data_IF_138387830447
#
_entry.id   IF_138387830447
#
_cell.length_a   1.000
_cell.length_b   1.000
_cell.length_c   1.000
_cell.angle_alpha   90.00
_cell.angle_beta   90.00
_cell.angle_gamma   90.00
#
_symmetry.space_group_name_H-M   'P 1'
#
loop_
_entity.id
_entity.type
_entity.pdbx_description
1 polymer ?
#
# COMPACT_ATOMS: atom_id res chain seq x y z
N UNK A 1 5.59 -7.13 -6.52
CA UNK A 1 4.90 -6.02 -5.66
C UNK A 1 5.33 -4.87 -6.53
N UNK A 2 4.58 -3.99 -6.23
CA UNK A 2 4.77 -2.85 -7.98
C UNK A 2 5.23 -3.13 -9.36
N UNK A 3 4.03 -2.70 -10.27
CA UNK A 3 4.09 -3.22 -11.89
C UNK A 3 4.67 -2.24 -12.29
N UNK A 4 6.10 -1.76 -12.76
CA UNK A 4 6.43 -0.78 -13.59
C UNK A 4 5.73 -0.80 -15.13
N UNK A 5 5.41 -0.03 -15.54
CA UNK A 5 4.87 0.42 -16.56
C UNK A 5 5.61 1.44 -17.33
N UNK A 6 5.99 2.35 -16.79
CA UNK A 6 6.54 3.90 -16.92
C UNK A 6 7.64 3.79 -18.20
N UNK A 7 8.15 2.94 -18.56
CA UNK A 7 9.29 2.33 -19.63
C UNK A 7 8.44 2.54 -21.24
N UNK A 8 7.13 1.97 -20.98
CA UNK A 8 6.44 1.49 -22.12
C UNK A 8 5.77 2.91 -22.32
N UNK A 9 5.12 3.41 -21.13
CA UNK A 9 4.45 5.01 -21.84
C UNK A 9 5.70 5.94 -21.31
N UNK A 10 7.31 6.06 -21.71
CA UNK A 10 7.81 7.23 -21.81
C UNK A 10 8.37 8.00 -22.94
N UNK A 11 7.45 7.71 -24.09
CA UNK A 11 7.64 8.14 -25.80
C UNK A 11 5.51 8.03 -25.78
N UNK A 12 5.02 9.00 -26.35
CA UNK A 12 3.83 9.56 -26.41
C UNK A 12 3.77 9.16 -27.79
N UNK A 13 3.36 7.58 -27.95
CA UNK A 13 2.87 6.50 -28.90
C UNK A 13 1.31 6.68 -28.71
N UNK A 14 0.47 6.65 -29.73
CA UNK A 14 -0.15 5.88 -29.69
C UNK A 14 -0.94 4.45 -29.32
N UNK A 15 0.17 3.43 -29.36
CA UNK A 15 0.02 2.33 -29.14
C UNK A 15 0.93 2.19 -27.99
N UNK A 16 1.35 2.83 -26.71
CA UNK A 16 2.17 2.93 -25.63
C UNK A 16 1.13 2.79 -25.00
N UNK A 17 -0.38 3.19 -24.48
CA UNK A 17 -0.96 3.44 -23.70
C UNK A 17 -1.86 2.34 -24.25
N UNK A 18 -2.14 1.85 -25.21
CA UNK A 18 -3.00 0.42 -25.66
C UNK A 18 -1.72 -0.75 -25.08
N UNK A 19 -1.12 -0.54 -25.43
CA UNK A 19 0.00 -1.79 -24.92
C UNK A 19 -0.41 -2.09 -22.73
N UNK A 20 -0.01 -0.99 -22.51
CA UNK A 20 -0.16 -0.60 -21.18
C UNK A 20 -1.76 -0.71 -20.67
N UNK A 21 -2.59 -1.04 -20.93
CA UNK A 21 -3.77 -1.43 -20.81
C UNK A 21 -4.20 -2.80 -21.36
N UNK A 22 -3.40 -3.40 -21.96
CA UNK A 22 -3.44 -5.07 -22.08
C UNK A 22 -2.68 -5.98 -21.14
N UNK A 23 -1.85 -5.09 -19.88
CA UNK A 23 -1.21 -5.70 -18.86
C UNK A 23 -2.06 -6.33 -18.18
N UNK A 24 -2.11 -7.58 -17.52
CA UNK A 24 -3.19 -7.89 -16.64
C UNK A 24 -2.39 -7.78 -14.60
N UNK A 25 -1.53 -7.87 -14.51
CA UNK A 25 -1.15 -7.87 -13.47
C UNK A 25 -1.01 -6.47 -12.66
N UNK A 26 -1.55 -5.97 -11.81
CA UNK A 26 -1.90 -4.97 -11.48
C UNK A 26 -2.87 -3.85 -12.19
N UNK A 27 -3.78 -4.58 -13.21
CA UNK A 27 -4.42 -3.78 -14.22
C UNK A 27 -6.02 -3.71 -13.17
N UNK A 28 -6.60 -2.47 -13.94
CA UNK A 28 -8.19 -2.86 -13.42
C UNK A 28 -8.81 -4.08 -14.11
N UNK A 29 -8.58 -4.20 -14.85
CA UNK A 29 -9.08 -5.75 -15.44
C UNK A 29 -9.25 -6.81 -14.60
N UNK A 30 -7.87 -6.90 -13.76
CA UNK A 30 -7.62 -8.21 -12.77
C UNK A 30 -8.41 -7.47 -11.02
N UNK A 31 -8.73 -6.46 -11.32
CA UNK A 31 -9.56 -6.02 -10.07
C UNK A 31 -10.68 -5.87 -9.89
N UNK A 32 -11.47 -5.82 -11.07
CA UNK A 32 -12.99 -5.52 -11.52
C UNK A 32 -13.25 -7.19 -11.49
N UNK A 33 -13.03 -8.02 -12.26
CA UNK A 33 -13.17 -9.23 -13.07
C UNK A 33 -14.14 -10.14 -12.27
N UNK A 34 -13.77 -10.54 -10.64
CA UNK A 34 -14.62 -10.90 -10.09
C UNK A 34 -16.25 -10.57 -9.98
N UNK A 35 -16.35 -9.27 -9.68
CA UNK A 35 -17.31 -7.87 -9.07
C UNK A 35 -18.09 -8.14 -10.51
N UNK A 36 -17.55 -7.60 -11.47
CA UNK A 36 -18.27 -7.41 -13.17
C UNK A 36 -18.90 -8.98 -13.49
N UNK A 37 -18.26 -10.28 -13.25
CA UNK A 37 -18.78 -11.45 -13.41
C UNK A 37 -19.93 -11.60 -12.80
N UNK A 38 -20.02 -11.30 -11.37
CA UNK A 38 -20.64 -11.87 -10.62
C UNK A 38 -21.89 -10.49 -11.15
N UNK A 39 -21.78 -9.29 -11.29
CA UNK A 39 -22.89 -8.48 -11.55
C UNK A 39 -23.40 -9.39 -13.21
N UNK A 40 -22.13 -9.21 -14.19
CA UNK A 40 -23.29 -9.36 -15.42
C UNK A 40 -24.46 -10.83 -15.53
N UNK A 41 -23.62 -11.55 -14.29
CA UNK A 41 -24.40 -13.45 -14.13
C UNK A 41 -25.72 -12.59 -13.84
N UNK A 42 -25.76 -11.86 -12.71
CA UNK A 42 -26.90 -11.32 -12.11
C UNK A 42 -27.67 -10.48 -13.29
N UNK A 43 -27.58 -9.74 -14.02
CA UNK A 43 -28.00 -9.03 -15.09
C UNK A 43 -28.34 -9.89 -15.93
N UNK A 44 -28.02 -11.24 -16.00
CA UNK A 44 -28.53 -12.15 -17.23
C UNK A 44 -29.82 -12.90 -16.84
N UNK A 45 -29.43 -13.38 -15.61
CA UNK A 45 -30.26 -14.17 -14.48
C UNK A 45 -31.65 -13.38 -14.50
N UNK A 46 -31.85 -12.14 -14.27
CA UNK A 46 -33.04 -11.37 -14.07
C UNK A 46 -33.63 -10.98 -15.62
N UNK A 47 -32.73 -10.74 -16.54
CA UNK A 47 -33.20 -11.18 -18.06
C UNK A 47 -33.88 -12.32 -18.83
N UNK A 48 -33.16 -13.26 -18.11
CA UNK A 48 -33.70 -14.65 -18.55
C UNK A 48 -35.13 -15.02 -18.01
N UNK A 49 -34.96 -13.97 -16.71
CA UNK A 49 -36.68 -14.46 -15.47
C UNK A 49 -37.26 -13.69 -16.55
N UNK A 50 -37.20 -12.49 -16.93
CA UNK A 50 -38.07 -11.56 -17.38
C UNK A 50 -38.86 -12.05 -18.23
N UNK A 51 -38.15 -12.93 -19.21
CA UNK A 51 -38.20 -13.52 -20.62
C UNK A 51 -38.63 -14.77 -21.02
N UNK A 52 -38.51 -15.80 -19.76
CA UNK A 52 -38.79 -17.19 -19.85
C UNK A 52 -40.11 -17.50 -18.94
N UNK A 53 -39.83 -16.60 -17.29
CA UNK A 53 -40.32 -17.14 -16.66
C UNK A 53 -41.72 -16.36 -16.08
N UNK A 54 -41.71 -14.78 -16.59
CA UNK A 54 -42.71 -14.01 -16.16
C UNK A 54 -43.42 -14.70 -17.14
N UNK A 55 -45.01 -13.80 -16.13
CA UNK A 55 -46.31 -13.74 -16.99
C UNK A 55 -46.74 -12.59 -17.71
N UNK A 56 -47.24 -12.34 -18.36
CA UNK A 56 -47.44 -10.96 -18.66
C UNK A 56 -47.96 -10.07 -18.05
N UNK A 57 -48.75 -10.12 -16.69
CA UNK A 57 -49.11 -9.24 -15.63
C UNK A 57 -47.85 -9.26 -14.77
N UNK A 58 -47.24 -10.25 -14.18
CA UNK A 58 -45.62 -9.82 -14.08
C UNK A 58 -44.70 -9.42 -14.86
N UNK A 59 -44.50 -9.19 -16.09
CA UNK A 59 -43.48 -8.44 -16.77
C UNK A 59 -43.93 -7.01 -16.44
N UNK A 60 -45.48 -6.58 -16.78
CA UNK A 60 -45.25 -4.92 -16.52
C UNK A 60 -45.43 -5.06 -15.20
N UNK A 61 -45.36 -5.79 -14.02
CA UNK A 61 -45.28 -4.76 -12.51
C UNK A 61 -43.63 -4.57 -12.41
N UNK A 62 -42.90 -6.09 -13.41
CA UNK A 62 -41.21 -5.62 -13.19
C UNK A 62 -40.89 -4.27 -14.09
N UNK A 63 -41.53 -4.48 -15.12
CA UNK A 63 -40.89 -3.32 -15.93
C UNK A 63 -41.38 -1.66 -15.45
N UNK A 64 -42.04 -1.79 -14.72
CA UNK A 64 -42.66 -0.93 -13.60
C UNK A 64 -41.54 -0.50 -12.71
N UNK A 65 -41.39 -1.14 -12.33
CA UNK A 65 -40.01 -1.34 -11.10
C UNK A 65 -38.64 -1.29 -11.81
N UNK A 66 -38.09 -1.97 -12.35
CA UNK A 66 -37.13 -0.98 -13.88
C UNK A 66 -37.40 0.32 -13.60
N UNK A 67 -38.04 0.68 -14.24
CA UNK A 67 -38.11 2.50 -14.29
C UNK A 67 -37.87 3.04 -13.35
N UNK A 68 -38.88 2.68 -12.28
CA UNK A 68 -38.44 2.84 -11.00
C UNK A 68 -36.96 3.44 -10.58
N UNK A 69 -36.43 1.85 -10.46
CA UNK A 69 -34.77 2.08 -10.37
C UNK A 69 -33.80 2.98 -11.46
N UNK A 70 -34.57 2.82 -12.54
CA UNK A 70 -33.61 4.11 -14.02
C UNK A 70 -33.87 5.15 -13.27
N UNK A 71 -34.81 5.68 -12.76
CA UNK A 71 -35.38 7.73 -12.45
C UNK A 71 -34.75 7.71 -11.08
N UNK A 72 -34.21 6.91 -10.26
CA UNK A 72 -33.73 6.45 -8.84
C UNK A 72 -32.56 6.53 -9.24
N UNK A 73 -31.65 5.68 -10.16
CA UNK A 73 -30.18 5.98 -9.97
C UNK A 73 -29.34 6.49 -9.76
N UNK A 74 -29.49 8.10 -10.54
CA UNK A 74 -28.37 9.12 -10.22
C UNK A 74 -28.96 10.21 -9.32
N UNK A 75 -29.96 9.45 -8.44
CA UNK A 75 -30.19 10.67 -6.74
C UNK A 75 -28.62 10.40 -5.97
N UNK A 76 -28.38 9.76 -6.03
CA UNK A 76 -26.74 10.14 -5.09
C UNK A 76 -25.96 10.42 -6.48
N UNK A 77 -24.68 11.60 -5.81
CA UNK A 77 -23.42 12.57 -6.88
C UNK A 77 -21.93 11.72 -5.83
N UNK A 78 -22.42 10.26 -6.09
CA UNK A 78 -21.02 9.17 -6.05
C UNK A 78 -19.71 9.60 -6.59
N UNK A 79 -19.73 10.25 -7.78
CA UNK A 79 -18.54 10.89 -8.55
C UNK A 79 -17.94 11.71 -7.68
N UNK A 80 -18.77 12.36 -7.14
CA UNK A 80 -18.01 13.86 -6.31
C UNK A 80 -17.57 12.90 -4.95
N UNK A 81 -18.12 12.27 -4.14
CA UNK A 81 -17.76 11.27 -2.87
C UNK A 81 -16.62 10.38 -3.39
N UNK A 82 -16.54 9.71 -4.27
CA UNK A 82 -15.58 8.78 -4.94
C UNK A 82 -14.09 10.10 -5.48
N UNK A 83 -14.43 11.01 -6.15
CA UNK A 83 -13.51 11.62 -6.14
C UNK A 83 -12.42 11.95 -5.44
N UNK A 84 -13.22 12.55 -4.42
CA UNK A 84 -12.75 13.13 -2.95
C UNK A 84 -11.90 12.22 -1.97
N UNK A 85 -12.56 11.02 -1.70
CA UNK A 85 -12.29 9.98 -1.56
C UNK A 85 -10.88 9.23 -2.17
N UNK A 86 -10.37 9.59 -3.32
CA UNK A 86 -9.69 8.79 -4.07
C UNK A 86 -8.28 9.99 -3.79
N UNK A 87 -8.19 11.13 -4.08
CA UNK A 87 -7.75 12.14 -3.94
C UNK A 87 -7.23 11.99 -2.33
N UNK A 88 -7.83 12.19 -1.34
CA UNK A 88 -7.61 11.75 0.27
C UNK A 88 -6.33 10.24 0.10
N UNK A 89 -7.00 9.51 -0.09
CA UNK A 89 -6.16 7.98 -0.14
C UNK A 89 -4.67 8.37 -1.31
N UNK A 90 -5.38 9.08 -2.46
CA UNK A 90 -3.47 9.08 -3.11
C UNK A 90 -2.70 9.76 -2.48
N UNK A 91 -3.37 10.91 -1.80
CA UNK A 91 -2.14 11.94 -0.82
C UNK A 91 -1.54 11.23 0.31
N UNK A 92 -2.44 10.49 0.92
CA UNK A 92 -2.14 9.45 1.69
C UNK A 92 -0.83 8.37 1.43
N UNK A 93 -1.12 7.93 0.55
CA UNK A 93 -0.42 6.87 0.07
C UNK A 93 0.76 7.30 -0.22
N UNK A 94 0.50 8.73 -0.98
CA UNK A 94 2.22 9.09 -1.84
C UNK A 94 3.25 9.74 -0.04
N UNK A 95 2.40 9.90 0.92
CA UNK A 95 3.14 10.18 2.44
C UNK A 95 3.57 8.56 2.44
N UNK A 96 3.37 7.53 2.37
CA UNK A 96 3.87 6.15 2.73
C UNK A 96 5.44 6.13 1.93
N UNK A 97 5.29 5.80 0.70
CA UNK A 97 6.38 5.97 -0.14
C UNK A 97 7.64 6.81 0.01
N UNK A 98 7.60 8.14 0.47
CA UNK A 98 8.18 9.00 0.66
C UNK A 98 9.37 9.01 2.11
N UNK A 99 8.34 7.97 3.19
CA UNK A 99 8.83 7.52 4.55
C UNK A 99 9.44 6.25 4.05
N UNK A 100 9.98 5.73 3.42
CA UNK A 100 10.46 4.23 3.28
C UNK A 100 11.57 3.91 4.15
N UNK A 101 11.98 5.01 4.72
CA UNK A 101 13.30 5.09 5.51
C UNK A 101 14.53 3.89 4.65
N UNK A 102 15.00 5.06 3.74
CA UNK A 102 16.59 4.38 3.30
C UNK A 102 17.80 5.20 4.38
N UNK A 103 19.16 4.23 4.14
CA UNK A 103 19.96 4.35 5.66
C UNK A 103 21.09 5.50 4.47
N UNK A 104 21.09 5.56 3.58
CA UNK A 104 21.95 6.11 3.08
C UNK A 104 23.06 7.21 3.70
N UNK A 105 21.97 8.17 3.41
CA UNK A 105 22.67 9.46 4.41
C UNK A 105 23.24 9.21 5.68
N UNK A 106 22.57 7.90 6.88
CA UNK A 106 22.85 7.75 7.95
C UNK A 106 24.60 6.93 7.78
N UNK A 107 24.76 5.77 7.31
CA UNK A 107 26.00 5.45 6.51
C UNK A 107 26.73 6.05 5.61
N UNK A 108 26.35 6.85 5.26
CA UNK A 108 27.46 7.65 4.54
C UNK A 108 28.40 8.87 5.30
N UNK A 109 27.47 9.37 6.24
CA UNK A 109 27.92 10.33 7.56
C UNK A 109 28.51 9.50 8.98
N UNK A 110 28.05 8.45 9.19
CA UNK A 110 28.24 7.73 9.99
C UNK A 110 30.31 7.02 9.86
N UNK A 111 30.31 6.82 8.28
CA UNK A 111 31.58 6.44 7.31
C UNK A 111 32.48 7.78 7.64
N UNK A 112 32.07 9.08 7.44
CA UNK A 112 33.00 10.20 7.37
C UNK A 112 33.57 10.64 8.47
N UNK A 113 32.67 10.27 9.54
CA UNK A 113 32.81 10.92 10.42
C UNK A 113 33.70 9.89 11.86
N UNK A 114 33.34 8.53 11.62
CA UNK A 114 33.75 7.49 12.37
C UNK A 114 35.36 7.15 11.63
N UNK A 115 36.08 7.91 11.80
CA UNK A 115 37.19 7.40 10.63
C UNK A 115 38.79 7.20 11.69
N UNK A 116 38.87 8.14 12.87
CA UNK A 116 39.79 8.46 14.00
C UNK A 116 40.11 7.27 14.66
N UNK A 117 41.07 7.43 15.20
CA UNK A 117 41.45 6.48 16.43
C UNK A 117 41.96 5.76 15.90
N UNK A 118 41.14 4.36 17.12
CA UNK A 118 41.00 3.09 16.44
C UNK A 118 40.56 2.54 15.75
N UNK A 119 40.95 1.65 14.08
CA UNK A 119 40.16 1.54 13.04
C UNK A 119 38.60 0.20 13.50
N UNK A 120 39.45 -0.62 14.17
CA UNK A 120 38.42 -1.66 14.16
C UNK A 120 37.85 -1.44 15.41
N UNK A 121 37.53 -0.28 16.61
CA UNK A 121 36.88 -0.06 17.32
C UNK A 121 36.31 1.06 16.85
N UNK A 122 36.32 1.62 15.64
CA UNK A 122 35.56 2.65 14.90
C UNK A 122 34.53 1.70 14.31
N UNK A 123 35.19 0.90 13.68
CA UNK A 123 33.97 0.05 12.84
C UNK A 123 32.86 -0.51 13.63
N UNK A 124 33.40 -0.84 14.96
CA UNK A 124 32.16 -1.82 16.20
C UNK A 124 31.54 -0.82 15.80
N UNK A 125 31.52 0.96 16.21
CA UNK A 125 30.74 1.74 16.87
C UNK A 125 29.90 2.18 15.18
N UNK A 126 30.50 2.57 14.16
CA UNK A 126 29.44 2.32 12.75
C UNK A 126 28.92 1.24 12.89
N UNK A 127 28.56 -0.32 12.93
CA UNK A 127 28.24 -1.27 12.84
C UNK A 127 27.06 -1.69 13.90
N UNK A 128 27.37 -0.95 14.88
CA UNK A 128 25.96 -0.75 16.25
C UNK A 128 25.14 -0.14 15.71
N UNK A 129 25.45 1.24 15.45
CA UNK A 129 24.85 2.87 14.67
C UNK A 129 23.53 2.44 13.93
N UNK A 130 24.72 1.52 12.75
CA UNK A 130 23.48 1.11 11.82
C UNK A 130 22.80 -0.40 12.36
N UNK A 131 23.13 -1.02 13.08
CA UNK A 131 22.13 -1.91 13.35
C UNK A 131 20.71 -1.16 14.63
N UNK A 132 21.32 -0.83 15.28
CA UNK A 132 20.36 -0.34 16.09
C UNK A 132 19.03 1.00 15.38
N UNK A 133 19.44 1.35 14.08
CA UNK A 133 18.63 1.71 13.22
C UNK A 133 18.19 1.26 12.55
N UNK A 134 18.19 0.00 12.15
CA UNK A 134 17.61 -1.14 10.93
C UNK A 134 16.70 -1.76 12.18
N UNK A 135 17.31 -1.83 13.39
CA UNK A 135 16.11 -2.51 14.58
C UNK A 135 14.80 -1.47 14.85
N UNK A 136 15.47 -0.41 14.66
CA UNK A 136 14.27 0.30 14.52
C UNK A 136 12.94 0.37 12.73
N UNK A 137 13.50 0.22 12.02
CA UNK A 137 13.09 -0.46 10.87
C UNK A 137 12.25 -1.52 11.09
N UNK A 138 12.80 -2.65 10.96
CA UNK A 138 12.08 -3.55 11.69
C UNK A 138 11.00 -3.83 12.50
N UNK A 139 11.37 -2.94 13.53
CA UNK A 139 10.44 -3.21 14.60
C UNK A 139 9.33 -2.34 14.14
N UNK A 140 9.44 -1.19 13.75
CA UNK A 140 7.97 -0.51 12.88
C UNK A 140 7.59 -1.33 11.96
N UNK A 141 8.47 -1.78 11.24
CA UNK A 141 7.78 -2.50 9.37
C UNK A 141 6.90 -4.21 10.21
N UNK A 142 7.18 -4.56 11.13
CA UNK A 142 6.48 -5.82 12.17
C UNK A 142 5.40 -5.62 12.41
N UNK A 143 4.59 -3.77 12.95
CA UNK A 143 3.62 -3.51 13.36
C UNK A 143 2.46 -3.07 12.53
N UNK A 144 3.17 -2.16 11.32
CA UNK A 144 2.25 -1.76 10.00
C UNK A 144 2.62 -2.79 8.54
N UNK A 145 3.40 -3.70 8.50
CA UNK A 145 3.55 -4.78 7.26
C UNK A 145 3.29 -5.99 7.96
N UNK A 146 1.96 -7.07 7.39
CA UNK A 146 1.74 -8.24 7.70
C UNK A 146 2.79 -9.15 7.49
N UNK A 147 3.32 -8.86 5.90
CA UNK A 147 4.86 -9.46 5.60
C UNK A 147 5.65 -9.61 6.39
N UNK A 148 6.06 -8.62 7.04
CA UNK A 148 7.07 -8.50 7.75
C UNK A 148 6.59 -9.59 9.40
N UNK A 149 5.26 -8.99 9.81
CA UNK A 149 5.45 -9.81 11.06
C UNK A 149 5.07 -11.46 10.78
N UNK A 150 5.09 -11.74 9.70
CA UNK A 150 4.74 -13.02 9.23
C UNK A 150 6.48 -13.88 9.46
N UNK A 151 7.18 -12.83 8.49
CA UNK A 151 8.59 -13.34 8.72
C UNK A 151 9.18 -13.16 9.92
N UNK A 152 9.05 -12.24 10.60
CA UNK A 152 9.47 -12.38 12.50
C UNK A 152 8.58 -12.02 13.41
N UNK A 153 7.62 -12.84 13.57
CA UNK A 153 6.59 -13.13 14.14
C UNK A 153 6.63 -12.30 16.10
N UNK A 154 7.54 -12.81 16.69
CA UNK A 154 8.13 -12.08 17.79
C UNK A 154 9.22 -11.26 17.89
N UNK A 155 9.84 -10.52 19.12
CA UNK A 155 10.82 -10.24 19.32
C UNK A 155 12.00 -10.98 19.56
N UNK A 156 12.17 -12.18 20.11
CA UNK A 156 12.59 -13.70 20.19
C UNK A 156 12.69 -13.89 18.55
N UNK A 157 12.53 -13.77 17.62
CA UNK A 157 12.69 -14.12 16.02
C UNK A 157 13.79 -13.08 15.24
N UNK A 158 13.42 -12.18 16.28
CA UNK A 158 14.53 -11.33 15.76
C UNK A 158 16.12 -11.43 16.48
N UNK A 159 15.95 -11.97 17.46
CA UNK A 159 17.45 -12.17 18.04
C UNK A 159 17.85 -13.77 16.76
N UNK A 160 16.52 -14.81 17.00
CA UNK A 160 16.87 -15.70 16.10
C UNK A 160 17.22 -15.46 14.65
N UNK A 161 16.55 -14.38 14.28
CA UNK A 161 16.85 -14.15 12.89
C UNK A 161 18.54 -14.07 12.64
N UNK A 162 19.08 -12.90 13.72
CA UNK A 162 20.58 -13.01 14.07
C UNK A 162 21.69 -14.24 13.89
N UNK A 163 20.90 -15.38 14.25
CA UNK A 163 21.75 -16.86 14.34
C UNK A 163 21.88 -17.75 12.92
N UNK A 164 20.21 -17.91 12.15
CA UNK A 164 20.25 -18.52 10.85
C UNK A 164 21.04 -17.92 9.49
N UNK A 165 21.61 -16.80 9.69
CA UNK A 165 21.98 -16.27 8.21
C UNK A 165 23.74 -16.62 8.63
N UNK A 166 23.69 -18.10 7.87
CA UNK A 166 25.45 -18.79 8.78
C UNK A 166 26.26 -17.89 7.43
N UNK A 167 25.87 -17.01 6.88
CA UNK A 167 27.18 -16.23 6.01
C UNK A 167 26.93 -14.75 6.59
N UNK A 168 25.90 -14.57 7.46
CA UNK A 168 25.86 -13.05 8.36
C UNK A 168 25.42 -13.02 9.53
N UNK A 169 26.57 -14.46 9.99
CA UNK A 169 26.36 -14.66 11.83
C UNK A 169 26.58 -13.92 12.43
N UNK A 170 27.35 -12.79 11.89
CA UNK A 170 27.73 -11.35 12.51
C UNK A 170 27.02 -10.23 12.81
N UNK A 171 25.86 -10.69 11.99
CA UNK A 171 25.33 -9.01 10.82
C UNK A 171 23.82 -8.79 11.11
N UNK A 172 22.95 -9.92 12.15
CA UNK A 172 22.07 -9.46 11.75
C UNK A 172 21.14 -9.82 12.93
N UNK A 173 21.97 -9.68 14.23
CA UNK A 173 21.63 -9.63 15.49
C UNK A 173 20.87 -8.54 16.08
N UNK A 174 19.65 -8.36 15.21
CA UNK A 174 18.73 -6.90 15.65
C UNK A 174 19.13 -6.56 17.37
N UNK A 175 18.43 -7.67 17.86
CA UNK A 175 18.65 -7.66 19.80
C UNK A 175 19.47 -8.80 19.94
N UNK A 176 20.28 -8.45 20.64
CA UNK A 176 20.98 -9.32 21.86
C UNK A 176 20.45 -10.25 22.17
N UNK A 177 20.56 -11.41 23.07
CA UNK A 177 19.97 -12.25 23.99
C UNK A 177 19.53 -11.01 25.42
N UNK A 178 20.27 -10.48 26.21
CA UNK A 178 20.51 -9.93 26.90
C UNK A 178 20.02 -8.48 26.83
N UNK A 179 19.48 -8.31 25.76
CA UNK A 179 19.28 -6.73 25.12
C UNK A 179 17.26 -6.89 25.30
N UNK A 180 16.73 -8.23 25.40
CA UNK A 180 15.72 -8.29 24.56
C UNK A 180 14.50 -7.87 25.55
N UNK A 181 15.33 -8.08 26.79
CA UNK A 181 14.24 -7.86 28.08
C UNK A 181 13.99 -6.00 28.25
N UNK A 182 14.86 -5.00 28.03
CA UNK A 182 14.99 -3.51 27.47
C UNK A 182 13.79 -3.36 26.26
N UNK A 183 13.32 -4.47 25.51
CA UNK A 183 12.20 -3.78 24.36
C UNK A 183 11.21 -4.63 24.42
N UNK A 184 10.00 -3.85 24.53
CA UNK A 184 8.71 -4.25 23.81
C UNK A 184 8.23 -4.02 22.85
N UNK A 185 6.82 -4.21 22.11
CA UNK A 185 6.40 -4.13 20.89
C UNK A 185 6.54 -2.61 20.44
N UNK A 186 5.67 -1.17 21.48
CA UNK A 186 5.82 0.06 21.49
C UNK A 186 7.38 0.48 22.11
N UNK A 187 8.35 0.07 22.18
CA UNK A 187 9.22 0.40 22.66
C UNK A 187 10.70 0.52 21.62
N UNK A 188 9.89 0.36 20.37
CA UNK A 188 10.09 0.89 19.04
C UNK A 188 10.97 2.49 19.17
N UNK A 189 10.89 2.87 19.82
CA UNK A 189 12.05 4.15 20.00
C UNK A 189 13.16 3.90 21.15
N UNK A 190 13.49 2.99 21.73
CA UNK A 190 14.46 2.54 22.22
C UNK A 190 15.98 2.47 21.51
N UNK A 191 16.17 1.84 20.35
CA UNK A 191 17.15 1.64 19.47
C UNK A 191 17.68 3.17 19.15
N UNK A 192 16.52 3.53 18.80
CA UNK A 192 17.29 5.37 18.66
C UNK A 192 17.95 5.95 19.81
N UNK A 193 17.21 6.05 20.82
CA UNK A 193 17.67 6.20 22.41
C UNK A 193 19.42 5.60 22.16
N UNK A 194 19.21 4.52 22.10
CA UNK A 194 20.63 3.74 22.44
C UNK A 194 21.82 3.64 20.97
N UNK A 195 21.40 4.42 19.54
CA UNK A 195 21.89 4.65 18.75
C UNK A 195 22.68 5.90 19.17
N UNK A 196 21.98 6.91 19.28
CA UNK A 196 22.76 8.29 20.13
C UNK A 196 23.80 8.50 20.95
N UNK A 197 23.32 7.43 22.02
CA UNK A 197 24.50 7.23 23.07
C UNK A 197 25.43 6.54 22.55
N UNK A 198 25.62 5.88 21.67
CA UNK A 198 26.82 5.17 21.06
C UNK A 198 27.59 6.54 20.27
N UNK A 199 26.74 7.25 19.72
CA UNK A 199 27.91 8.38 18.71
C UNK A 199 28.34 9.39 20.04
N UNK A 200 27.63 9.50 21.22
CA UNK A 200 28.21 10.61 22.02
C UNK A 200 29.41 9.57 22.58
N UNK A 201 29.28 8.38 22.99
CA UNK A 201 30.27 7.77 23.67
C UNK A 201 31.45 7.49 22.42
N UNK A 202 31.21 7.10 21.50
CA UNK A 202 32.55 7.30 20.12
C UNK A 202 33.04 8.30 19.95
N UNK A 203 32.28 10.23 20.51
CA UNK A 203 32.98 11.34 20.79
C UNK A 203 33.85 11.33 21.70
N UNK A 204 33.65 10.58 23.12
CA UNK A 204 34.44 10.58 24.13
C UNK A 204 35.18 10.35 23.51
N UNK A 205 35.30 8.74 22.92
CA UNK A 205 36.27 8.34 23.03
C UNK A 205 37.39 8.89 21.75
N UNK A 206 37.20 9.74 21.21
CA UNK A 206 37.88 10.29 19.40
C UNK A 206 37.77 10.00 18.43
N UNK A 207 36.99 9.23 18.28
CA UNK A 207 36.73 8.66 17.04
C UNK A 207 35.76 9.77 16.17
N UNK A 208 35.46 10.29 16.99
CA UNK A 208 34.74 11.59 15.82
C UNK A 208 35.42 12.48 16.60
N UNK A 209 36.24 13.72 15.53
CA UNK A 209 37.26 14.71 15.66
C UNK A 209 36.29 15.87 16.32
N UNK A 210 34.87 16.42 15.63
CA UNK A 210 34.31 17.46 16.45
C UNK A 210 33.29 17.22 16.62
N UNK A 211 32.42 17.80 17.63
CA UNK A 211 30.85 17.92 17.87
C UNK A 211 29.96 18.34 16.77
N UNK A 212 30.59 18.87 15.25
CA UNK A 212 30.06 19.22 14.43
C UNK A 212 29.81 17.60 13.51
N UNK A 213 30.63 16.54 13.06
CA UNK A 213 30.07 15.22 13.08
C UNK A 213 29.24 14.72 13.63
N UNK A 214 29.04 14.89 15.21
CA UNK A 214 27.81 14.55 16.11
C UNK A 214 27.23 15.01 15.45
N UNK A 215 26.80 16.34 15.47
CA UNK A 215 25.53 16.89 15.40
C UNK A 215 24.47 16.12 14.09
N UNK A 216 25.67 16.35 12.90
CA UNK A 216 25.22 16.02 11.82
C UNK A 216 24.60 14.63 11.16
N UNK A 217 26.03 13.53 12.28
CA UNK A 217 25.00 11.75 12.31
C UNK A 217 23.40 11.86 13.21
N UNK A 218 23.70 12.85 14.12
CA UNK A 218 22.14 13.10 14.85
C UNK A 218 20.76 13.87 13.97
N UNK A 219 21.04 14.87 13.20
CA UNK A 219 20.26 15.09 12.38
C UNK A 219 19.78 14.07 11.54
N UNK A 220 20.43 13.02 10.63
CA UNK A 220 20.12 12.27 9.93
C UNK A 220 19.10 10.78 10.72
N UNK A 221 19.81 10.70 11.62
CA UNK A 221 19.50 9.89 12.71
C UNK A 221 18.20 10.30 13.09
N UNK A 222 17.41 11.66 13.36
CA UNK A 222 16.41 12.03 13.66
C UNK A 222 15.80 12.29 12.62
N UNK A 223 15.76 12.27 11.41
CA UNK A 223 15.31 12.80 9.84
C UNK A 223 14.84 11.20 9.95
N UNK A 224 15.37 10.27 9.64
CA UNK A 224 15.36 8.70 9.47
C UNK A 224 14.14 8.07 10.52
N UNK A 225 14.38 8.63 11.82
CA UNK A 225 13.20 8.09 12.84
C UNK A 225 12.17 8.90 12.37
N UNK A 226 12.04 9.80 12.03
CA UNK A 226 10.48 10.89 11.84
C UNK A 226 10.16 10.17 10.18
N UNK A 227 10.75 10.17 9.44
CA UNK A 227 10.24 9.50 8.22
C UNK A 227 9.72 7.82 8.82
N UNK A 228 10.10 6.80 9.36
CA UNK A 228 9.61 5.65 10.06
C UNK A 228 8.67 6.09 10.98
N UNK A 229 8.55 6.82 11.52
CA UNK A 229 7.07 7.18 12.57
C UNK A 229 6.59 7.57 11.70
N UNK A 230 6.42 8.27 10.43
CA UNK A 230 5.32 8.38 10.11
C UNK A 230 4.36 7.57 9.56
N UNK A 231 5.04 6.84 8.74
CA UNK A 231 4.77 4.95 8.22
C UNK A 231 3.70 4.72 9.84
N UNK A 232 4.05 4.47 10.79
CA UNK A 232 3.32 3.83 11.95
C UNK A 232 2.09 5.05 12.54
N UNK A 233 2.56 6.20 12.41
CA UNK A 233 1.55 7.12 12.37
C UNK A 233 0.32 7.17 11.60
N UNK A 234 0.73 7.13 10.68
CA UNK A 234 -0.25 6.72 9.55
C UNK A 234 -1.19 5.78 9.39
N UNK A 235 -0.53 4.43 9.71
CA UNK A 235 -1.24 2.95 10.09
C UNK A 235 -2.17 3.64 11.41
N UNK A 236 -1.73 3.56 12.63
CA UNK A 236 -2.60 3.81 13.52
C UNK A 236 -3.52 4.89 13.36
N UNK A 237 -3.55 5.99 12.62
CA UNK A 237 -4.67 6.91 12.25
C UNK A 237 -4.93 6.73 11.08
N UNK A 238 -5.87 5.53 9.99
CA UNK A 238 -6.22 5.58 9.05
C UNK A 238 -7.18 6.35 8.73
N UNK A 239 -7.78 6.48 7.30
CA UNK A 239 -8.70 7.07 6.85
C UNK A 239 -10.07 6.75 7.72
N UNK A 240 -10.87 7.67 8.35
CA UNK A 240 -12.03 7.64 8.97
C UNK A 240 -13.35 6.33 8.23
N UNK A 241 -13.45 5.54 8.90
CA UNK A 241 -14.23 3.95 8.68
C UNK A 241 -14.88 4.10 8.18
N UNK A 242 -16.57 5.44 8.74
CA UNK A 242 -17.43 5.83 7.93
C UNK A 242 -17.10 6.30 6.63
N UNK A 243 -16.37 7.44 6.48
CA UNK A 243 -16.14 7.86 4.92
C UNK A 243 -15.85 6.62 3.84
N UNK A 244 -15.02 5.82 4.38
CA UNK A 244 -14.43 4.59 3.53
C UNK A 244 -15.87 3.96 3.52
N UNK A 245 -16.95 3.75 4.10
CA UNK A 245 -17.69 2.80 3.77
C UNK A 245 -18.99 3.56 2.94
N UNK A 246 -19.25 5.13 2.97
CA UNK A 246 -19.90 5.62 2.29
C UNK A 246 -19.27 5.52 0.80
N UNK A 247 -17.78 5.86 0.78
CA UNK A 247 -17.81 5.80 -0.96
C UNK A 247 -17.71 4.64 -0.93
N UNK A 248 -17.20 3.23 -0.55
CA UNK A 248 -17.12 1.87 -0.83
C UNK A 248 -18.83 1.60 -1.37
N UNK A 249 -19.65 1.45 -0.59
CA UNK A 249 -21.30 1.20 -0.38
C UNK A 249 -21.80 2.04 -1.22
N UNK A 250 -21.49 3.42 -1.51
CA UNK A 250 -22.67 4.11 -2.34
C UNK A 250 -22.11 3.38 -4.02
N UNK A 251 -21.12 3.30 -4.12
CA UNK A 251 -21.00 2.62 -5.92
C UNK A 251 -21.28 1.45 -5.53
N UNK A 252 -21.54 0.34 -5.04
CA UNK A 252 -21.84 -1.20 -5.08
C UNK A 252 -23.88 -0.92 -5.16
N UNK A 253 -23.85 -0.35 -4.15
CA UNK A 253 -25.70 -0.11 -4.37
C UNK A 253 -26.03 0.57 -5.36
N UNK A 254 -25.52 1.81 -6.12
CA UNK A 254 -25.83 2.28 -7.61
C UNK A 254 -25.60 0.82 -8.63
N UNK A 255 -24.48 0.22 -8.57
CA UNK A 255 -24.31 -0.90 -9.51
C UNK A 255 -25.45 -1.83 -9.60
N UNK A 256 -26.20 -1.56 -8.03
CA UNK A 256 -27.02 -2.94 -7.58
C UNK A 256 -28.59 -2.65 -7.87
N UNK A 257 -28.80 -1.77 -7.95
CA UNK A 257 -29.61 -0.75 -8.70
C UNK A 257 -29.88 -0.57 -10.00
N UNK A 258 -28.36 -0.59 -10.76
CA UNK A 258 -28.42 -0.39 -12.35
C UNK A 258 -28.85 -2.28 -12.73
N UNK A 259 -28.72 -3.00 -11.59
CA UNK A 259 -29.06 -4.44 -12.46
C UNK A 259 -30.72 -4.20 -12.73
N UNK A 260 -31.63 -3.94 -12.17
CA UNK A 260 -32.57 -3.59 -12.58
C UNK A 260 -33.12 -2.53 -13.65
N UNK A 261 -32.29 -1.15 -12.91
CA UNK A 261 -32.55 0.09 -13.74
C UNK A 261 -32.04 0.20 -15.71
N UNK A 262 -31.17 -1.27 -15.91
CA UNK A 262 -30.76 -1.46 -17.25
C UNK A 262 -31.31 -2.69 -18.00
N UNK A 263 -32.21 -3.50 -17.74
CA UNK A 263 -33.22 -4.10 -18.24
C UNK A 263 -33.47 -4.02 -19.71
N UNK A 264 -33.14 -4.84 -20.67
CA UNK A 264 -33.72 -4.59 -21.46
C UNK A 264 -35.58 -5.00 -21.61
N UNK A 265 -36.37 -3.94 -21.66
CA UNK A 265 -37.79 -4.70 -22.08
C UNK A 265 -38.74 -4.25 -22.87
N UNK A 266 -39.81 -5.54 -23.24
CA UNK A 266 -40.51 -5.61 -24.48
C UNK A 266 -41.49 -4.76 -24.93
N UNK A 267 -41.67 -4.35 -23.90
CA UNK A 267 -42.25 -3.06 -23.93
C UNK A 267 -42.27 -1.99 -24.57
N UNK A 268 -42.27 -1.21 -25.57
CA UNK A 268 -41.69 0.16 -26.02
C UNK A 268 -42.63 1.21 -25.48
N UNK A 269 -43.45 1.04 -23.72
CA UNK A 269 -44.11 1.59 -23.34
C UNK A 269 -43.67 2.50 -22.59
N UNK A 270 -42.18 3.38 -22.91
CA UNK A 270 -41.64 4.69 -22.21
C UNK A 270 -40.51 5.54 -22.91
N UNK A 271 -40.27 6.28 -22.95
CA UNK A 271 -39.90 7.54 -24.16
C UNK A 271 -38.24 7.49 -23.57
N UNK A 272 -37.79 6.52 -22.19
CA UNK A 272 -36.71 6.52 -21.31
C UNK A 272 -35.73 5.54 -21.64
N UNK A 273 -36.41 4.41 -21.78
CA UNK A 273 -35.17 3.18 -22.32
C UNK A 273 -34.87 3.02 -23.81
N UNK A 274 -33.78 2.52 -24.13
CA UNK A 274 -33.80 2.32 -25.62
C UNK A 274 -34.41 1.69 -26.34
N UNK A 275 -34.88 1.69 -27.62
CA UNK A 275 -35.59 0.97 -28.60
C UNK A 275 -35.19 -0.65 -28.66
N UNK A 276 -33.27 -0.49 -29.08
CA UNK A 276 -32.30 -1.72 -29.24
C UNK A 276 -32.69 -2.48 -28.25
N UNK A 277 -33.19 -3.63 -28.46
CA UNK A 277 -32.91 -4.66 -27.40
C UNK A 277 -31.07 -5.48 -28.03
N UNK A 278 -30.39 -5.16 -27.39
CA UNK A 278 -28.86 -5.50 -27.87
C UNK A 278 -28.57 -7.01 -26.57
N UNK A 279 -29.49 -7.42 -25.59
CA UNK A 279 -29.12 -8.54 -24.94
C UNK A 279 -28.09 -8.32 -23.76
N UNK A 280 -27.29 -7.67 -24.12
CA UNK A 280 -25.97 -7.39 -23.26
C UNK A 280 -25.61 -5.90 -22.89
N UNK A 281 -25.66 -5.40 -21.73
CA UNK A 281 -25.58 -4.04 -21.56
C UNK A 281 -24.19 -3.61 -21.45
N UNK A 282 -23.63 -3.34 -22.66
CA UNK A 282 -22.08 -2.96 -23.17
C UNK A 282 -21.52 -2.11 -22.35
N UNK A 283 -22.53 -0.71 -22.65
CA UNK A 283 -22.27 0.69 -22.17
C UNK A 283 -22.10 0.41 -20.85
N UNK A 284 -23.50 -0.21 -19.92
CA UNK A 284 -23.26 -0.22 -18.39
C UNK A 284 -22.06 -1.14 -18.08
N UNK A 285 -21.72 -1.97 -18.57
CA UNK A 285 -20.12 -2.93 -17.90
C UNK A 285 -19.28 -2.06 -18.55
N UNK A 286 -19.03 -1.24 -19.49
CA UNK A 286 -17.69 0.20 -19.31
C UNK A 286 -17.99 1.31 -18.03
N UNK A 287 -19.04 1.16 -17.87
CA UNK A 287 -19.00 2.17 -16.70
C UNK A 287 -19.05 1.43 -15.43
N UNK A 288 -19.50 0.16 -15.44
CA UNK A 288 -18.78 -0.63 -13.97
C UNK A 288 -17.61 -0.88 -14.21
N UNK A 289 -16.90 -0.91 -15.51
CA UNK A 289 -15.10 -1.37 -15.29
C UNK A 289 -14.68 0.26 -14.55
N UNK A 290 -14.84 1.40 -15.22
CA UNK A 290 -14.21 2.72 -14.85
C UNK A 290 -14.93 2.65 -13.24
N UNK A 291 -16.13 3.07 -12.65
CA UNK A 291 -16.39 3.16 -11.54
C UNK A 291 -15.66 2.27 -10.29
N UNK A 292 -16.29 1.27 -10.71
CA UNK A 292 -16.34 0.27 -9.91
C UNK A 292 -13.96 -0.02 -9.87
N UNK A 293 -13.59 0.13 -11.06
CA UNK A 293 -12.15 0.55 -11.01
C UNK A 293 -11.43 1.26 -10.51
N UNK A 294 -12.46 2.69 -9.96
CA UNK A 294 -12.38 3.85 -9.80
C UNK A 294 -11.89 3.32 -8.11
N UNK A 295 -12.79 2.57 -7.66
CA UNK A 295 -13.36 1.96 -6.59
C UNK A 295 -12.05 1.73 -6.10
N UNK A 296 -11.88 0.37 -6.98
CA UNK A 296 -10.92 -0.44 -6.59
C UNK A 296 -9.46 0.03 -6.47
N UNK A 297 -9.48 1.23 -7.32
CA UNK A 297 -7.97 1.57 -6.63
C UNK A 297 -7.95 2.22 -5.78
N UNK A 298 -9.09 2.62 -5.16
CA UNK A 298 -9.18 3.05 -3.44
C UNK A 298 -9.00 2.27 -2.71
N UNK A 299 -9.48 0.66 -2.79
CA UNK A 299 -9.05 -0.12 -2.10
C UNK A 299 -8.39 -0.53 -2.02
N UNK A 300 -7.10 -0.92 -3.01
CA UNK A 300 -5.57 -0.82 -3.46
C UNK A 300 -4.60 -0.45 -2.73
N UNK A 301 -5.01 0.60 -2.63
CA UNK A 301 -4.10 1.85 -2.12
C UNK A 301 -3.99 2.67 -0.90
N UNK A 302 -5.58 2.15 0.24
CA UNK A 302 -5.50 1.90 1.49
C UNK A 302 -4.60 1.60 2.41
N UNK A 303 -4.56 0.70 2.24
CA UNK A 303 -2.90 -0.24 3.02
C UNK A 303 -2.16 -0.40 1.89
N UNK A 304 -0.89 0.07 1.52
CA UNK A 304 0.39 -0.38 0.74
C UNK A 304 1.27 -1.49 1.22
N UNK A 305 1.21 -1.66 2.09
CA UNK A 305 2.13 -2.74 2.64
C UNK A 305 1.32 -4.43 2.83
N UNK A 306 0.32 -4.42 2.04
CA UNK A 306 -0.29 -6.04 1.92
C UNK A 306 0.14 -6.80 1.49
N UNK A 307 -0.26 -7.59 0.29
CA UNK A 307 -0.02 -8.51 -0.85
C UNK A 307 -0.36 -8.21 -2.15
N UNK A 308 -0.76 -7.17 -2.57
CA UNK A 308 -1.46 -6.98 -4.02
C UNK A 308 -0.30 -6.71 -4.30
N UNK A 309 -0.62 -6.47 -5.95
CA UNK A 309 0.30 -6.83 -7.11
C UNK A 309 1.35 -5.34 -7.15
N UNK A 310 0.55 -4.22 -6.73
CA UNK A 310 0.53 -3.07 -6.82
C UNK A 310 1.29 -1.97 -5.25
N UNK A 311 1.36 -3.16 -4.03
CA UNK A 311 1.85 -3.01 -2.90
C UNK A 311 3.42 -2.87 -3.10
N UNK A 312 4.10 -1.98 -2.16
CA UNK A 312 5.36 -1.46 -1.86
C UNK A 312 6.09 -2.80 -1.87
N UNK A 313 7.68 -3.18 -2.07
CA UNK A 313 8.20 -3.54 -1.73
C UNK A 313 9.16 -3.64 -0.75
N UNK A 314 8.43 -3.63 -0.05
CA UNK A 314 8.96 -3.63 1.73
C UNK A 314 10.53 -4.52 1.63
N UNK A 315 10.47 -5.85 1.38
CA UNK A 315 11.21 -6.68 1.28
C UNK A 315 12.67 -6.07 0.59
N UNK A 316 12.31 -5.90 -1.04
CA UNK A 316 13.35 -4.80 -1.42
C UNK A 316 13.88 -3.52 -0.48
N UNK A 317 13.45 -2.63 0.32
CA UNK A 317 13.89 -1.61 0.99
C UNK A 317 14.86 -2.42 1.81
N UNK A 318 14.17 -3.27 2.68
CA UNK A 318 15.26 -4.16 3.79
C UNK A 318 16.39 -4.78 3.43
N UNK A 319 16.38 -5.42 1.86
CA UNK A 319 17.28 -5.89 1.66
C UNK A 319 18.23 -5.06 1.27
N UNK A 320 17.48 -4.65 0.56
CA UNK A 320 19.05 -3.20 0.10
C UNK A 320 19.32 -2.42 0.99
N UNK A 321 18.98 -1.91 1.99
CA UNK A 321 19.65 -1.51 3.11
C UNK A 321 20.40 -2.43 4.05
N UNK A 322 20.42 -3.43 3.96
CA UNK A 322 21.80 -4.38 4.67
C UNK A 322 22.64 -4.29 3.59
N UNK A 323 22.33 -4.36 2.31
CA UNK A 323 23.34 -4.93 1.05
C UNK A 323 24.32 -3.41 0.93
N UNK A 324 23.71 -1.82 1.21
CA UNK A 324 24.53 -0.60 1.17
C UNK A 324 25.44 -1.10 2.73
N UNK A 325 25.28 -1.32 3.69
CA UNK A 325 25.77 -1.97 4.67
C UNK A 325 27.49 -2.58 4.27
N UNK A 326 27.38 -3.97 3.58
CA UNK A 326 28.09 -4.82 3.12
C UNK A 326 29.40 -3.89 1.67
N UNK A 327 28.68 -3.21 1.06
CA UNK A 327 29.57 -2.54 -0.09
C UNK A 327 29.99 -1.23 0.76
N UNK A 328 29.75 -0.70 2.17
CA UNK A 328 30.28 0.41 2.24
C UNK A 328 31.39 -0.04 3.39
N UNK A 329 31.76 -1.24 3.52
CA UNK A 329 32.62 -1.65 4.57
C UNK A 329 32.49 -0.91 6.13
N UNK A 330 30.75 -0.74 6.42
CA UNK A 330 30.85 -0.65 7.74
C UNK A 330 30.94 -1.93 8.73
N UNK A 331 30.74 -2.95 8.11
CA UNK A 331 31.13 -4.35 8.37
C UNK A 331 33.05 -4.02 8.70
#
# INVERSE_FOLDING_TARGET
MTVPYTSLVATLSFTGFIRAMLIWRGSVWKLVWSELFIWSLLFALFSLIYRLALNDSQQTSFEKFCVYCYMHADMIPFEFILGYYITLIVSRWSKFWINLGFLDNICLTTIVHLRHGDIERAQLYRRNIVRMILLYQIMVYRIICPGVRKMYPTLESLVEAGITYIHLKFFLGYINESEIEHFAENKFWMPIKWCMYLIRDARKEGLIINDFGVQQIYEYVIAFRENVIHLWLSDWVPVPLAYTQIAFTSIRIYFLVLIFGRQFLQTGSSLVQAQIDVYVPFITIIQFITYVGWCKLGETLVNPFGSDDDDFDYKFVMNRNLNVLIFLNIF
#
